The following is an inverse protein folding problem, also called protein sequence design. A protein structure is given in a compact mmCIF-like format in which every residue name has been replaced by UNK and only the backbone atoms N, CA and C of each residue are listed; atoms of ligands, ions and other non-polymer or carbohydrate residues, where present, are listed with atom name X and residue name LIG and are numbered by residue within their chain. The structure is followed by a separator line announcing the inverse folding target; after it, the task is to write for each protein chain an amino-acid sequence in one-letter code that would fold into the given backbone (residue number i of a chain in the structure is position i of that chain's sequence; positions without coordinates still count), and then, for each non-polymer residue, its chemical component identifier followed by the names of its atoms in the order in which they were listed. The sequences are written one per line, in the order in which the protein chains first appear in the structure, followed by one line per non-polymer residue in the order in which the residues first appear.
data_IF_085943595879
#
_entry.id   IF_085943595879
#
_cell.length_a   1.000
_cell.length_b   1.000
_cell.length_c   1.000
_cell.angle_alpha   90.00
_cell.angle_beta   90.00
_cell.angle_gamma   90.00
#
_symmetry.space_group_name_H-M   'P 1'
#
loop_
_entity.id
_entity.type
_entity.pdbx_description
1 polymer ?
2 non-polymer ?
3 non-polymer ?
4 water ?
#
# COMPACT_ATOMS: atom_id res chain seq x y z
N UNK A 4 -4.82 -13.35 14.24
CA UNK A 4 -5.18 -12.80 12.90
C UNK A 4 -3.95 -12.67 12.01
N UNK A 5 -2.77 -12.60 12.62
CA UNK A 5 -1.53 -12.50 11.86
C UNK A 5 -1.46 -13.69 10.90
N UNK A 6 -1.84 -14.87 11.40
CA UNK A 6 -1.82 -16.07 10.58
C UNK A 6 -2.92 -15.99 9.51
N UNK A 7 -4.08 -15.46 9.87
CA UNK A 7 -5.18 -15.32 8.92
C UNK A 7 -4.80 -14.31 7.84
N UNK A 8 -3.99 -13.33 8.22
CA UNK A 8 -3.52 -12.31 7.29
C UNK A 8 -2.67 -13.01 6.25
N UNK A 9 -1.71 -13.80 6.73
CA UNK A 9 -0.80 -14.53 5.86
C UNK A 9 -1.53 -15.39 4.84
N UNK A 10 -2.54 -16.13 5.29
CA UNK A 10 -3.28 -17.00 4.38
C UNK A 10 -4.07 -16.20 3.35
N UNK A 11 -4.67 -15.10 3.79
CA UNK A 11 -5.43 -14.27 2.87
C UNK A 11 -4.54 -13.74 1.74
N UNK A 12 -3.40 -13.19 2.11
CA UNK A 12 -2.47 -12.65 1.12
C UNK A 12 -1.86 -13.76 0.27
N UNK A 13 -1.48 -14.86 0.92
CA UNK A 13 -0.88 -15.98 0.21
C UNK A 13 -1.78 -16.48 -0.91
N UNK A 14 -3.03 -16.80 -0.56
CA UNK A 14 -3.97 -17.31 -1.54
C UNK A 14 -4.33 -16.33 -2.66
N UNK A 15 -4.59 -15.07 -2.33
CA UNK A 15 -4.96 -14.11 -3.38
C UNK A 15 -3.77 -13.74 -4.26
N UNK A 16 -2.58 -13.66 -3.68
CA UNK A 16 -1.39 -13.34 -4.48
C UNK A 16 -1.21 -14.41 -5.55
N UNK A 17 -1.37 -15.66 -5.14
CA UNK A 17 -1.23 -16.78 -6.07
C UNK A 17 -2.29 -16.66 -7.16
N UNK A 18 -3.53 -16.35 -6.77
CA UNK A 18 -4.61 -16.22 -7.74
C UNK A 18 -4.27 -15.11 -8.74
N UNK A 19 -3.91 -13.94 -8.22
CA UNK A 19 -3.56 -12.81 -9.08
C UNK A 19 -2.44 -13.19 -10.04
N UNK A 20 -1.41 -13.86 -9.52
CA UNK A 20 -0.27 -14.26 -10.34
C UNK A 20 -0.67 -15.27 -11.41
N UNK A 21 -1.33 -16.34 -10.98
CA UNK A 21 -1.78 -17.40 -11.87
C UNK A 21 -2.77 -16.89 -12.92
N UNK A 22 -3.65 -15.98 -12.51
CA UNK A 22 -4.63 -15.43 -13.44
C UNK A 22 -3.92 -14.70 -14.57
N UNK A 23 -2.74 -14.17 -14.27
CA UNK A 23 -1.95 -13.45 -15.27
C UNK A 23 -1.05 -14.39 -16.05
N UNK A 24 -0.99 -15.65 -15.63
CA UNK A 24 -0.16 -16.63 -16.30
C UNK A 24 1.33 -16.37 -16.09
N UNK A 25 1.66 -15.78 -14.94
CA UNK A 25 3.04 -15.45 -14.61
C UNK A 25 3.74 -16.50 -13.76
N UNK A 26 5.04 -16.66 -13.98
CA UNK A 26 5.84 -17.60 -13.21
C UNK A 26 6.32 -16.80 -12.00
N UNK A 27 6.84 -17.49 -10.98
CA UNK A 27 7.33 -16.77 -9.80
C UNK A 27 8.53 -15.91 -10.18
N UNK A 28 9.39 -16.45 -11.04
CA UNK A 28 10.58 -15.71 -11.46
C UNK A 28 10.21 -14.46 -12.25
N UNK A 29 9.21 -14.57 -13.11
CA UNK A 29 8.79 -13.43 -13.91
C UNK A 29 8.17 -12.38 -12.99
N UNK A 30 7.46 -12.84 -11.96
CA UNK A 30 6.83 -11.94 -11.01
C UNK A 30 7.91 -11.24 -10.19
N UNK A 31 8.99 -11.96 -9.93
CA UNK A 31 10.11 -11.40 -9.17
C UNK A 31 10.71 -10.23 -9.96
N UNK A 32 10.92 -10.44 -11.25
CA UNK A 32 11.51 -9.40 -12.10
C UNK A 32 10.61 -8.16 -12.20
N UNK A 33 9.31 -8.40 -12.30
CA UNK A 33 8.34 -7.31 -12.41
C UNK A 33 8.23 -6.47 -11.15
N UNK A 34 8.20 -7.13 -9.99
CA UNK A 34 8.03 -6.46 -8.71
C UNK A 34 9.28 -6.01 -7.97
N UNK A 35 10.42 -6.64 -8.26
CA UNK A 35 11.63 -6.27 -7.56
C UNK A 35 11.72 -7.01 -6.24
N UNK A 36 10.76 -7.90 -5.98
CA UNK A 36 10.76 -8.70 -4.76
C UNK A 36 11.37 -10.05 -5.15
N UNK A 37 12.31 -10.55 -4.35
CA UNK A 37 12.97 -11.81 -4.67
C UNK A 37 11.99 -12.96 -4.88
N UNK A 38 12.35 -13.87 -5.78
CA UNK A 38 11.51 -15.03 -6.05
C UNK A 38 11.38 -15.84 -4.77
N UNK A 39 12.44 -15.83 -3.97
CA UNK A 39 12.44 -16.56 -2.71
C UNK A 39 11.35 -16.03 -1.79
N UNK A 40 11.30 -14.71 -1.62
CA UNK A 40 10.30 -14.11 -0.75
C UNK A 40 8.89 -14.35 -1.30
N UNK A 41 8.72 -14.20 -2.61
CA UNK A 41 7.41 -14.41 -3.23
C UNK A 41 6.93 -15.84 -2.96
N UNK A 42 7.85 -16.80 -3.01
CA UNK A 42 7.48 -18.18 -2.75
C UNK A 42 7.03 -18.36 -1.32
N UNK A 43 7.76 -17.75 -0.39
CA UNK A 43 7.44 -17.83 1.03
C UNK A 43 6.08 -17.20 1.32
N UNK A 44 5.78 -16.09 0.65
CA UNK A 44 4.50 -15.42 0.86
C UNK A 44 3.35 -16.30 0.40
N UNK A 45 3.48 -16.89 -0.78
CA UNK A 45 2.42 -17.74 -1.30
C UNK A 45 2.25 -19.01 -0.47
N UNK A 46 3.28 -19.41 0.26
CA UNK A 46 3.18 -20.61 1.10
C UNK A 46 2.74 -20.27 2.52
N UNK A 47 2.56 -18.98 2.79
CA UNK A 47 2.14 -18.55 4.11
C UNK A 47 3.26 -18.62 5.13
N UNK A 48 4.49 -18.52 4.66
CA UNK A 48 5.65 -18.60 5.55
C UNK A 48 6.16 -17.26 6.05
N UNK A 49 5.93 -16.20 5.29
CA UNK A 49 6.38 -14.88 5.72
C UNK A 49 5.25 -13.87 5.62
N UNK A 50 5.19 -12.98 6.61
CA UNK A 50 4.17 -11.94 6.66
C UNK A 50 4.69 -10.69 5.96
N UNK A 51 4.14 -10.36 4.79
CA UNK A 51 4.59 -9.18 4.06
C UNK A 51 4.19 -7.87 4.71
N UNK A 52 5.02 -6.86 4.52
CA UNK A 52 4.75 -5.54 5.08
C UNK A 52 3.86 -4.82 4.07
N UNK A 53 3.27 -3.71 4.50
CA UNK A 53 2.42 -2.93 3.62
C UNK A 53 3.26 -2.46 2.44
N UNK A 54 4.52 -2.13 2.70
CA UNK A 54 5.40 -1.65 1.64
C UNK A 54 5.67 -2.74 0.60
N UNK A 55 5.82 -3.98 1.06
CA UNK A 55 6.08 -5.08 0.14
C UNK A 55 4.83 -5.34 -0.71
N UNK A 56 3.66 -5.26 -0.08
CA UNK A 56 2.40 -5.46 -0.78
C UNK A 56 2.27 -4.47 -1.94
N UNK A 57 2.57 -3.20 -1.68
CA UNK A 57 2.49 -2.19 -2.74
C UNK A 57 3.51 -2.49 -3.83
N UNK A 58 4.67 -2.97 -3.42
CA UNK A 58 5.71 -3.29 -4.38
C UNK A 58 5.23 -4.39 -5.33
N UNK A 59 4.58 -5.40 -4.77
CA UNK A 59 4.07 -6.51 -5.56
C UNK A 59 2.92 -6.07 -6.45
N UNK A 60 1.95 -5.36 -5.87
CA UNK A 60 0.81 -4.87 -6.63
C UNK A 60 1.30 -4.03 -7.81
N UNK A 61 2.27 -3.16 -7.55
CA UNK A 61 2.81 -2.29 -8.60
C UNK A 61 3.37 -3.10 -9.76
N UNK A 62 4.14 -4.14 -9.45
CA UNK A 62 4.72 -4.97 -10.49
C UNK A 62 3.69 -5.73 -11.29
N UNK A 63 2.60 -6.11 -10.63
CA UNK A 63 1.52 -6.85 -11.28
C UNK A 63 0.52 -5.91 -11.93
N UNK A 64 0.73 -4.61 -11.73
CA UNK A 64 -0.16 -3.58 -12.24
C UNK A 64 -1.57 -3.83 -11.72
N UNK A 65 -1.63 -4.09 -10.42
CA UNK A 65 -2.88 -4.35 -9.73
C UNK A 65 -3.05 -3.31 -8.63
N UNK A 66 -4.27 -3.17 -8.13
CA UNK A 66 -4.54 -2.21 -7.07
C UNK A 66 -4.20 -2.88 -5.75
N UNK A 67 -4.09 -2.08 -4.69
CA UNK A 67 -3.81 -2.62 -3.36
C UNK A 67 -5.05 -3.42 -2.97
N UNK A 68 -6.22 -2.91 -3.35
CA UNK A 68 -7.50 -3.55 -3.05
C UNK A 68 -7.60 -4.96 -3.63
N UNK A 69 -6.89 -5.20 -4.74
CA UNK A 69 -6.91 -6.50 -5.40
C UNK A 69 -6.48 -7.65 -4.49
N UNK A 70 -5.68 -7.34 -3.48
CA UNK A 70 -5.22 -8.38 -2.55
C UNK A 70 -6.34 -8.94 -1.68
N UNK A 71 -7.51 -8.32 -1.74
CA UNK A 71 -8.66 -8.75 -0.95
C UNK A 71 -9.91 -9.01 -1.79
N UNK A 72 -9.74 -9.03 -3.11
CA UNK A 72 -10.85 -9.23 -4.04
C UNK A 72 -11.66 -10.51 -3.85
N UNK A 73 -11.07 -11.52 -3.22
CA UNK A 73 -11.75 -12.79 -2.99
C UNK A 73 -12.75 -12.67 -1.85
N UNK A 74 -12.54 -11.68 -0.99
CA UNK A 74 -13.40 -11.44 0.16
C UNK A 74 -13.38 -9.93 0.43
N UNK A 75 -13.98 -9.15 -0.48
CA UNK A 75 -14.07 -7.68 -0.41
C UNK A 75 -14.33 -7.15 0.99
N UNK A 76 -15.22 -7.82 1.72
CA UNK A 76 -15.58 -7.42 3.08
C UNK A 76 -14.38 -7.20 4.00
N UNK A 77 -13.38 -8.07 3.88
CA UNK A 77 -12.17 -8.00 4.70
C UNK A 77 -11.48 -6.64 4.69
N UNK A 78 -11.44 -6.02 3.52
CA UNK A 78 -10.78 -4.73 3.36
C UNK A 78 -11.30 -3.65 4.32
N UNK A 79 -12.62 -3.55 4.46
CA UNK A 79 -13.21 -2.54 5.34
C UNK A 79 -12.94 -2.80 6.83
N UNK A 80 -12.47 -4.00 7.16
CA UNK A 80 -12.18 -4.35 8.55
C UNK A 80 -10.68 -4.47 8.82
N UNK A 81 -9.90 -4.62 7.76
CA UNK A 81 -8.45 -4.75 7.88
C UNK A 81 -7.82 -3.39 8.19
N UNK A 82 -7.73 -3.07 9.48
CA UNK A 82 -7.15 -1.80 9.92
C UNK A 82 -5.70 -1.95 10.35
N UNK A 83 -5.40 -3.01 11.09
CA UNK A 83 -4.05 -3.24 11.59
C UNK A 83 -3.33 -4.41 10.93
N UNK A 84 -2.29 -4.11 10.16
CA UNK A 84 -1.49 -5.14 9.50
C UNK A 84 -0.42 -5.59 10.50
N UNK A 85 -0.24 -6.91 10.66
CA UNK A 85 0.74 -7.50 11.59
C UNK A 85 2.15 -6.92 11.64
N UNK A 86 2.72 -6.57 10.49
CA UNK A 86 4.08 -6.03 10.47
C UNK A 86 4.14 -4.51 10.37
N UNK A 87 3.02 -3.84 10.65
CA UNK A 87 2.98 -2.39 10.59
C UNK A 87 2.08 -1.85 11.71
N UNK A 88 2.49 -2.11 12.95
CA UNK A 88 1.72 -1.69 14.12
C UNK A 88 1.60 -0.17 14.34
N UNK A 89 2.57 0.60 13.85
CA UNK A 89 2.49 2.05 14.03
C UNK A 89 1.81 2.74 12.85
N UNK A 90 1.06 1.96 12.09
CA UNK A 90 0.35 2.49 10.94
C UNK A 90 -0.94 1.70 10.78
N UNK A 91 -2.06 2.41 10.77
CA UNK A 91 -3.35 1.75 10.62
C UNK A 91 -4.03 2.23 9.35
N UNK A 92 -4.55 1.29 8.57
CA UNK A 92 -5.21 1.61 7.31
C UNK A 92 -6.73 1.44 7.38
N UNK A 93 -7.46 2.50 7.07
CA UNK A 93 -8.91 2.44 7.05
C UNK A 93 -9.35 2.71 5.62
N UNK A 94 -9.74 1.65 4.90
CA UNK A 94 -10.16 1.81 3.51
C UNK A 94 -11.56 2.42 3.44
N UNK A 95 -11.65 3.63 2.92
CA UNK A 95 -12.94 4.31 2.78
C UNK A 95 -13.63 3.87 1.50
N UNK A 96 -12.84 3.73 0.44
CA UNK A 96 -13.36 3.32 -0.86
C UNK A 96 -12.36 2.40 -1.54
N UNK A 97 -12.74 1.13 -1.76
CA UNK A 97 -11.85 0.18 -2.42
C UNK A 97 -11.73 0.56 -3.90
N UNK A 98 -10.64 0.12 -4.53
CA UNK A 98 -10.39 0.43 -5.93
C UNK A 98 -11.61 0.27 -6.84
N UNK A 99 -11.87 1.29 -7.65
CA UNK A 99 -12.97 1.29 -8.61
C UNK A 99 -12.38 1.58 -9.99
N UNK A 100 -12.63 0.69 -10.94
CA UNK A 100 -12.11 0.85 -12.29
C UNK A 100 -12.65 2.06 -13.05
N UNK A 101 -13.87 2.49 -12.75
CA UNK A 101 -14.43 3.62 -13.48
C UNK A 101 -13.76 4.96 -13.18
N UNK A 102 -13.30 5.15 -11.95
CA UNK A 102 -12.64 6.40 -11.60
C UNK A 102 -11.14 6.18 -11.40
N UNK A 103 -10.77 4.91 -11.23
CA UNK A 103 -9.38 4.56 -11.00
C UNK A 103 -8.93 4.91 -9.59
N UNK A 104 -9.88 5.17 -8.69
CA UNK A 104 -9.55 5.55 -7.33
C UNK A 104 -9.64 4.50 -6.23
N UNK A 105 -8.73 4.64 -5.28
CA UNK A 105 -8.63 3.80 -4.09
C UNK A 105 -8.44 4.85 -3.00
N UNK A 106 -9.30 4.86 -1.98
CA UNK A 106 -9.19 5.88 -0.94
C UNK A 106 -9.04 5.33 0.48
N UNK A 107 -8.01 5.81 1.17
CA UNK A 107 -7.72 5.37 2.53
C UNK A 107 -7.61 6.51 3.53
N UNK A 108 -7.81 6.17 4.80
CA UNK A 108 -7.64 7.12 5.89
C UNK A 108 -6.53 6.43 6.68
N UNK A 109 -5.37 7.06 6.74
CA UNK A 109 -4.20 6.48 7.41
C UNK A 109 -3.83 7.15 8.73
N UNK A 110 -3.59 6.34 9.75
CA UNK A 110 -3.19 6.85 11.06
C UNK A 110 -1.77 6.39 11.37
N UNK A 111 -0.88 7.36 11.53
CA UNK A 111 0.51 7.08 11.84
C UNK A 111 0.72 7.31 13.33
N UNK A 112 1.41 6.39 13.99
CA UNK A 112 1.66 6.50 15.43
C UNK A 112 3.14 6.46 15.77
N UNK A 113 3.45 6.90 16.99
CA UNK A 113 4.82 6.91 17.48
C UNK A 113 5.77 7.47 16.43
N UNK A 114 5.41 8.62 15.88
CA UNK A 114 6.18 9.30 14.84
C UNK A 114 6.78 8.34 13.81
N UNK A 115 6.00 7.32 13.46
CA UNK A 115 6.43 6.33 12.48
C UNK A 115 6.75 6.96 11.13
N UNK A 116 7.75 6.40 10.44
CA UNK A 116 8.13 6.88 9.12
C UNK A 116 7.94 5.71 8.16
N UNK A 117 7.22 5.95 7.08
CA UNK A 117 6.92 4.92 6.09
C UNK A 117 7.50 5.26 4.72
N UNK A 118 8.54 4.54 4.31
CA UNK A 118 9.11 4.76 2.98
C UNK A 118 8.49 3.75 2.03
N UNK A 119 8.25 4.17 0.79
CA UNK A 119 7.64 3.29 -0.21
C UNK A 119 8.44 3.21 -1.49
N UNK A 120 8.29 2.08 -2.19
CA UNK A 120 8.96 1.89 -3.48
C UNK A 120 8.05 2.57 -4.48
N UNK A 121 8.54 2.84 -5.69
CA UNK A 121 7.66 3.50 -6.66
C UNK A 121 6.41 2.67 -6.91
N UNK A 122 5.26 3.32 -7.08
CA UNK A 122 4.05 2.59 -7.42
C UNK A 122 4.12 2.50 -8.94
N UNK A 123 3.13 1.87 -9.56
CA UNK A 123 3.13 1.71 -11.02
C UNK A 123 3.19 3.04 -11.75
N UNK A 124 3.72 3.01 -12.97
CA UNK A 124 3.85 4.20 -13.80
C UNK A 124 2.56 5.00 -13.89
N UNK A 125 2.65 6.30 -13.66
CA UNK A 125 1.48 7.15 -13.76
C UNK A 125 0.56 7.18 -12.55
N UNK A 126 0.83 6.38 -11.53
CA UNK A 126 -0.03 6.40 -10.35
C UNK A 126 0.20 7.71 -9.61
N UNK A 127 -0.89 8.39 -9.27
CA UNK A 127 -0.82 9.68 -8.59
C UNK A 127 -1.46 9.62 -7.19
N UNK A 128 -0.86 10.32 -6.23
CA UNK A 128 -1.41 10.33 -4.88
C UNK A 128 -1.78 11.72 -4.41
N UNK A 129 -2.85 11.78 -3.62
CA UNK A 129 -3.35 13.01 -3.01
C UNK A 129 -3.26 12.78 -1.51
N UNK A 130 -2.88 13.83 -0.78
CA UNK A 130 -2.76 13.76 0.68
C UNK A 130 -3.49 14.94 1.31
N UNK A 131 -4.26 14.66 2.35
CA UNK A 131 -4.99 15.70 3.08
C UNK A 131 -4.84 15.36 4.56
N UNK A 132 -4.15 16.22 5.30
CA UNK A 132 -3.91 15.99 6.72
C UNK A 132 -5.15 16.28 7.56
N UNK A 133 -5.64 15.26 8.25
CA UNK A 133 -6.81 15.41 9.10
C UNK A 133 -6.43 15.81 10.53
N UNK A 134 -5.28 15.33 10.99
CA UNK A 134 -4.83 15.62 12.34
C UNK A 134 -3.31 15.56 12.47
N UNK A 135 -2.76 16.45 13.29
CA UNK A 135 -1.33 16.48 13.52
C UNK A 135 -0.48 17.11 12.44
N UNK A 136 0.81 16.83 12.52
CA UNK A 136 1.79 17.34 11.58
C UNK A 136 2.51 16.14 10.98
N UNK A 137 2.69 16.14 9.67
CA UNK A 137 3.35 15.04 8.99
C UNK A 137 4.20 15.57 7.85
N UNK A 138 5.03 14.70 7.26
CA UNK A 138 5.84 15.09 6.12
C UNK A 138 5.73 14.03 5.04
N UNK A 139 5.81 14.45 3.78
CA UNK A 139 5.69 13.53 2.66
C UNK A 139 6.90 13.67 1.76
N UNK A 140 7.54 12.56 1.43
CA UNK A 140 8.73 12.59 0.60
C UNK A 140 8.48 12.27 -0.88
N UNK A 141 9.06 13.09 -1.75
CA UNK A 141 8.98 12.92 -3.20
C UNK A 141 9.81 14.02 -3.87
N UNK A 142 10.24 13.77 -5.11
CA UNK A 142 11.07 14.73 -5.83
C UNK A 142 12.30 15.07 -5.00
N UNK A 143 12.87 14.05 -4.37
CA UNK A 143 14.08 14.16 -3.55
C UNK A 143 13.96 14.98 -2.27
N UNK A 144 12.75 15.29 -1.83
CA UNK A 144 12.64 16.07 -0.60
C UNK A 144 11.39 15.86 0.22
N UNK A 145 11.49 16.23 1.49
CA UNK A 145 10.37 16.12 2.41
C UNK A 145 9.55 17.39 2.37
N UNK A 146 8.23 17.24 2.40
CA UNK A 146 7.32 18.37 2.38
C UNK A 146 6.50 18.27 3.67
N UNK A 147 6.60 19.28 4.53
CA UNK A 147 5.88 19.27 5.80
C UNK A 147 4.45 19.79 5.61
N UNK A 148 3.50 19.08 6.21
CA UNK A 148 2.09 19.43 6.10
C UNK A 148 1.41 19.43 7.46
N UNK A 149 0.73 20.53 7.78
CA UNK A 149 0.01 20.64 9.04
C UNK A 149 -1.45 20.28 8.80
N UNK A 150 -2.23 20.22 9.88
CA UNK A 150 -3.65 19.89 9.77
C UNK A 150 -4.33 20.76 8.73
N UNK A 151 -5.11 20.13 7.85
CA UNK A 151 -5.82 20.87 6.83
C UNK A 151 -5.03 21.08 5.54
N UNK A 152 -3.71 20.96 5.61
CA UNK A 152 -2.90 21.16 4.42
C UNK A 152 -3.00 19.94 3.51
N UNK A 153 -2.71 20.14 2.23
CA UNK A 153 -2.84 19.06 1.26
C UNK A 153 -1.81 19.20 0.15
N UNK A 154 -1.60 18.11 -0.58
CA UNK A 154 -0.64 18.12 -1.67
C UNK A 154 -0.84 16.86 -2.50
N UNK A 155 -0.39 16.89 -3.76
CA UNK A 155 -0.48 15.71 -4.60
C UNK A 155 0.87 15.54 -5.27
N UNK A 156 1.19 14.31 -5.66
CA UNK A 156 2.47 14.03 -6.29
C UNK A 156 2.42 12.76 -7.12
N UNK A 157 3.37 12.63 -8.04
CA UNK A 157 3.46 11.43 -8.86
C UNK A 157 4.13 10.40 -7.96
N UNK A 158 3.43 9.31 -7.69
CA UNK A 158 3.94 8.27 -6.80
C UNK A 158 4.77 7.18 -7.45
N UNK A 159 5.00 7.28 -8.75
CA UNK A 159 5.81 6.28 -9.44
C UNK A 159 7.28 6.67 -9.27
N UNK A 160 7.64 6.95 -8.02
CA UNK A 160 9.00 7.32 -7.65
C UNK A 160 9.14 7.01 -6.17
N UNK A 161 10.38 6.93 -5.66
CA UNK A 161 10.53 6.65 -4.24
C UNK A 161 9.81 7.75 -3.48
N UNK A 162 8.99 7.37 -2.51
CA UNK A 162 8.27 8.35 -1.72
C UNK A 162 8.10 7.84 -0.30
N UNK A 163 7.46 8.64 0.54
CA UNK A 163 7.27 8.21 1.91
C UNK A 163 6.39 9.13 2.72
N UNK A 164 6.03 8.69 3.92
CA UNK A 164 5.17 9.46 4.81
C UNK A 164 5.74 9.37 6.21
N UNK A 165 5.67 10.46 6.97
CA UNK A 165 6.18 10.45 8.33
C UNK A 165 5.37 11.36 9.24
N UNK A 166 5.06 10.87 10.43
CA UNK A 166 4.33 11.65 11.40
C UNK A 166 5.38 12.45 12.16
N UNK A 167 5.23 13.77 12.21
CA UNK A 167 6.19 14.60 12.92
C UNK A 167 5.73 14.69 14.38
N UNK A 168 4.43 14.83 14.58
CA UNK A 168 3.87 14.82 15.92
C UNK A 168 3.77 13.32 16.18
N UNK A 169 3.66 12.90 17.43
CA UNK A 169 3.58 11.47 17.71
C UNK A 169 2.50 10.78 16.89
N UNK A 170 1.39 11.48 16.67
CA UNK A 170 0.30 10.92 15.90
C UNK A 170 -0.10 11.87 14.78
N UNK A 171 -0.51 11.29 13.65
CA UNK A 171 -0.95 12.06 12.50
C UNK A 171 -1.91 11.19 11.72
N UNK A 172 -2.98 11.80 11.23
CA UNK A 172 -3.99 11.09 10.46
C UNK A 172 -4.17 11.86 9.16
N UNK A 173 -4.23 11.14 8.04
CA UNK A 173 -4.40 11.80 6.76
C UNK A 173 -5.17 10.95 5.77
N UNK A 174 -5.86 11.61 4.84
CA UNK A 174 -6.60 10.90 3.82
C UNK A 174 -5.63 10.71 2.67
N UNK A 175 -5.62 9.52 2.09
CA UNK A 175 -4.75 9.24 0.97
C UNK A 175 -5.57 8.72 -0.20
N UNK A 176 -5.59 9.47 -1.30
CA UNK A 176 -6.30 9.06 -2.50
C UNK A 176 -5.24 8.54 -3.47
N UNK A 177 -5.37 7.30 -3.92
CA UNK A 177 -4.41 6.74 -4.88
C UNK A 177 -5.15 6.59 -6.21
N UNK A 178 -4.72 7.37 -7.21
CA UNK A 178 -5.36 7.35 -8.52
C UNK A 178 -4.51 6.63 -9.55
N UNK A 179 -5.07 5.56 -10.11
CA UNK A 179 -4.38 4.75 -11.10
C UNK A 179 -4.72 5.18 -12.53
N UNK A 180 -3.75 5.11 -13.45
CA UNK A 180 -3.99 5.50 -14.84
C UNK A 180 -5.19 4.76 -15.43
N UNK A 181 -6.03 5.47 -16.18
CA UNK A 181 -7.19 4.85 -16.79
C UNK A 181 -6.99 4.64 -18.28
X LIG B 1 2.24 5.44 -1.80
X LIG C 1 0.27 4.74 -1.06
X LIG C 1 0.47 3.83 0.11
X LIG C 1 1.96 3.58 0.35
X LIG C 1 2.85 4.08 -0.35
X LIG C 1 -0.21 4.45 1.35
X LIG C 1 -0.18 3.71 2.68
X LIG C 1 -1.21 2.23 2.44
X LIG C 1 -2.79 2.89 2.17
X LIG C 1 2.31 2.84 1.27
#
# INVERSE_FOLDING_TARGET
XSLTDVMFKSQIANQLKNLRKSRGLSLDATAQLTGVSKAMLGQIERGESSPTIATLWKIASGLEASFSAFFANDPQLLSSERSFPDDLNMKIHTLFPYAADTGLEIFEITLLDHHQQMSSPHALGVIEYIHVLEGIMKVFFDEQWHELQQGEHIRFFSDQPHGYAAVTEKAVFQNIVAYPRREGGSHHHHHH
ZN ZN
MED N CA C O CB CG SD CE OXT
#
